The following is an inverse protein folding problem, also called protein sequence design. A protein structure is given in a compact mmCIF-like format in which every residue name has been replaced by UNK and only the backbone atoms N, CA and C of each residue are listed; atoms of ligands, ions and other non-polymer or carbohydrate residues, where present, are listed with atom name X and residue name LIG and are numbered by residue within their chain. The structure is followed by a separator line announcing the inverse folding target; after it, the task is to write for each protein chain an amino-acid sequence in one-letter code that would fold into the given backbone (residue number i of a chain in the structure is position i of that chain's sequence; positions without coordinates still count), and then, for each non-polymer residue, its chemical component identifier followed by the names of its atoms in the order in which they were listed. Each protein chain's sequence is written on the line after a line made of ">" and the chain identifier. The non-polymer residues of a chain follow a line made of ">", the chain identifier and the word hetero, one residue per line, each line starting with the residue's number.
data_IF_479351885726
#
_entry.id   IF_479351885726
#
_cell.length_a   1.000
_cell.length_b   1.000
_cell.length_c   1.000
_cell.angle_alpha   90.00
_cell.angle_beta   90.00
_cell.angle_gamma   90.00
#
_symmetry.space_group_name_H-M   'P 1'
#
loop_
_entity.id
_entity.type
_entity.pdbx_description
1 polymer ?
#
# COMPACT_ATOMS: atom_id res chain seq x y z
N UNK A 1 -4.26 -12.72 6.19
CA UNK A 1 -5.26 -12.62 4.99
C UNK A 1 -5.49 -11.35 5.55
N UNK A 2 -5.22 -10.08 3.84
CA UNK A 2 -5.29 -8.88 4.25
C UNK A 2 -6.85 -8.50 4.58
N UNK A 3 -6.77 -7.64 5.42
CA UNK A 3 -8.47 -7.01 5.27
C UNK A 3 -8.61 -5.89 4.30
N UNK A 4 -8.73 -6.47 3.08
CA UNK A 4 -8.81 -5.13 2.03
C UNK A 4 -10.22 -4.04 2.05
N UNK A 5 -10.90 -4.52 2.73
CA UNK A 5 -12.18 -3.57 3.60
C UNK A 5 -11.31 -2.30 4.29
N UNK A 6 -10.62 -3.19 5.32
CA UNK A 6 -9.94 -1.94 6.29
C UNK A 6 -8.75 -0.83 4.98
N UNK A 7 -8.30 -1.47 4.22
CA UNK A 7 -7.29 -1.00 3.76
C UNK A 7 -8.07 0.09 2.81
N UNK A 8 -8.88 -0.20 2.45
CA UNK A 8 -9.88 1.00 0.90
C UNK A 8 -10.32 1.73 1.54
N UNK A 9 -10.98 1.65 3.07
CA UNK A 9 -11.58 2.42 3.88
C UNK A 9 -10.51 3.42 4.93
N UNK A 10 -9.23 3.14 4.65
CA UNK A 10 -7.83 3.32 5.62
C UNK A 10 -7.86 5.42 5.44
N UNK A 11 -8.31 5.89 6.50
CA UNK A 11 -8.29 7.89 6.23
C UNK A 11 -7.14 8.13 5.27
N UNK A 12 -5.50 7.45 5.94
CA UNK A 12 -4.68 8.05 5.98
C UNK A 12 -4.71 7.61 4.42
N UNK A 13 -4.63 6.78 3.68
CA UNK A 13 -4.66 6.09 2.60
C UNK A 13 -5.81 6.70 1.89
N UNK A 14 -6.71 7.20 2.53
CA UNK A 14 -7.36 8.15 1.39
C UNK A 14 -7.03 9.38 1.16
N UNK A 15 -6.12 9.60 2.12
CA UNK A 15 -4.95 11.08 1.06
C UNK A 15 -4.18 11.10 0.57
N UNK A 16 -3.94 9.82 -0.23
CA UNK A 16 -2.84 9.08 -1.49
C UNK A 16 -2.61 10.50 -2.38
N UNK A 17 -3.44 10.93 -2.63
CA UNK A 17 -3.74 11.55 -3.93
C UNK A 17 -3.14 13.68 -3.14
N UNK A 18 -3.26 13.75 -2.08
CA UNK A 18 -2.70 14.99 -1.52
C UNK A 18 -1.03 15.16 -1.55
N UNK A 19 -0.97 16.67 -1.84
CA UNK A 19 0.66 16.66 -2.14
C UNK A 19 1.16 16.77 -0.75
N UNK A 20 0.71 17.01 0.36
CA UNK A 20 1.45 17.27 1.88
C UNK A 20 1.06 16.01 2.40
N UNK A 21 0.77 14.76 1.88
CA UNK A 21 0.52 13.31 2.46
C UNK A 21 1.40 12.95 3.36
N UNK A 22 0.53 12.99 5.06
CA UNK A 22 1.38 12.88 5.93
C UNK A 22 1.94 11.09 6.02
N UNK A 23 3.29 10.83 5.67
CA UNK A 23 3.80 9.86 5.18
C UNK A 23 4.51 9.34 6.40
N UNK A 24 4.65 9.76 7.73
CA UNK A 24 5.65 9.93 8.75
C UNK A 24 4.22 8.89 9.94
N UNK A 25 2.81 9.32 9.68
CA UNK A 25 2.13 9.03 10.59
C UNK A 25 1.03 7.69 10.09
N UNK A 26 1.48 7.81 8.52
CA UNK A 26 1.19 6.13 7.42
C UNK A 26 2.02 5.13 8.12
N UNK A 27 3.56 5.82 7.99
CA UNK A 27 4.24 4.91 8.94
C UNK A 27 4.18 4.11 9.89
N UNK A 28 4.01 5.05 11.15
CA UNK A 28 3.98 4.41 12.34
C UNK A 28 2.43 3.98 12.26
N UNK A 29 1.85 4.04 11.31
CA UNK A 29 0.39 3.00 11.36
C UNK A 29 0.80 1.49 10.18
N UNK A 30 0.95 1.78 9.52
CA UNK A 30 1.97 0.41 8.51
C UNK A 30 2.95 -0.35 9.14
N UNK A 31 3.11 0.09 10.03
CA UNK A 31 4.71 -0.61 10.53
C UNK A 31 5.45 -0.73 9.48
N UNK A 32 5.94 -2.49 9.24
CA UNK A 32 6.99 -2.84 8.24
C UNK A 32 6.10 -2.72 6.68
N UNK A 33 4.49 -2.66 6.78
CA UNK A 33 4.02 -2.63 5.76
C UNK A 33 3.95 -1.71 4.77
N UNK A 34 4.44 -0.38 4.79
CA UNK A 34 4.15 0.95 4.41
C UNK A 34 4.21 1.15 2.60
N UNK A 35 5.18 0.25 2.21
CA UNK A 35 5.37 0.26 0.50
C UNK A 35 4.00 -0.57 0.31
N UNK A 36 3.49 -1.60 0.78
CA UNK A 36 2.57 -2.75 0.54
C UNK A 36 1.39 -1.86 0.08
N UNK A 37 1.05 -1.63 1.47
CA UNK A 37 -0.20 -0.85 1.56
C UNK A 37 -0.28 0.45 0.21
N UNK A 38 0.42 1.09 0.58
CA UNK A 38 0.51 2.22 -0.44
C UNK A 38 0.03 2.61 -1.71
N UNK A 39 1.18 1.38 -2.24
CA UNK A 39 1.11 1.13 -3.48
C UNK A 39 -0.35 0.11 -3.88
N UNK A 40 -1.10 -0.66 -3.16
CA UNK A 40 -2.47 -0.82 -3.17
C UNK A 40 -3.33 -0.17 -3.18
N UNK A 41 -3.16 0.93 -2.65
CA UNK A 41 -4.45 1.94 -2.42
C UNK A 41 -4.29 3.15 -3.79
N UNK A 42 -2.83 3.12 -4.58
CA UNK A 42 -2.40 3.79 -5.75
C UNK A 42 -3.06 2.77 -6.64
N UNK A 43 -2.80 1.48 -6.50
CA UNK A 43 -3.22 0.50 -7.73
C UNK A 43 -4.98 0.44 -8.19
N UNK A 44 -5.37 0.66 -6.79
CA UNK A 44 -6.90 0.43 -6.24
C UNK A 44 -7.25 2.06 -7.07
N UNK A 45 -7.14 2.90 -6.48
CA UNK A 45 -7.79 4.72 -6.71
C UNK A 45 -7.22 4.91 -8.36
N UNK A 46 -6.17 4.13 -8.68
CA UNK A 46 -5.79 4.77 -10.56
C UNK A 46 -6.57 3.22 -11.32
N UNK A 47 -7.62 2.49 -11.13
CA UNK A 47 -7.91 1.43 -11.44
C UNK A 47 -6.81 0.45 -12.51
N UNK A 48 -5.53 0.34 -11.90
CA UNK A 48 -4.77 -0.47 -12.52
C UNK A 48 -4.89 -2.30 -12.34
N UNK A 49 -5.44 -2.25 -10.89
CA UNK A 49 -6.16 -4.11 -10.75
C UNK A 49 -7.26 -4.33 -11.65
N UNK A 50 -8.21 -3.60 -12.04
CA UNK A 50 -9.23 -3.73 -12.84
C UNK A 50 -8.35 -3.83 -14.75
N UNK A 51 -8.16 -3.16 -14.87
CA UNK A 51 -7.47 -2.58 -15.95
C UNK A 51 -6.76 -3.86 -16.30
N UNK A 52 -5.88 -4.30 -16.01
CA UNK A 52 -4.55 -4.86 -16.02
C UNK A 52 -4.84 -6.60 -15.27
N UNK A 53 -6.12 -6.61 -14.98
CA UNK A 53 -6.51 -8.17 -13.98
C UNK A 53 -5.58 -8.76 -13.35
N UNK A 54 -4.69 -7.73 -12.42
CA UNK A 54 -3.31 -8.05 -11.44
C UNK A 54 -4.34 -8.85 -10.29
N UNK A 55 -4.05 -10.05 -9.66
CA UNK A 55 -4.39 -11.00 -8.68
C UNK A 55 -4.09 -10.16 -7.60
N UNK A 56 -4.75 -10.60 -6.18
CA UNK A 56 -4.33 -9.58 -5.02
C UNK A 56 -3.53 -10.23 -4.41
N UNK A 57 -3.53 -11.61 -4.49
CA UNK A 57 -2.39 -12.47 -3.72
C UNK A 57 -1.25 -12.33 -4.14
N UNK A 58 -0.87 -12.33 -5.47
CA UNK A 58 0.59 -12.25 -6.08
C UNK A 58 1.45 -10.97 -5.85
N UNK A 59 0.57 -9.78 -6.26
CA UNK A 59 0.56 -8.33 -5.51
C UNK A 59 0.63 -8.25 -4.44
N UNK A 60 0.52 -8.61 -3.34
CA UNK A 60 0.64 -8.37 -2.27
C UNK A 60 2.18 -9.41 -1.82
N UNK A 61 2.28 -10.55 -2.39
CA UNK A 61 3.35 -11.31 -1.94
C UNK A 61 4.84 -10.50 -2.66
N UNK A 62 4.57 -9.88 -3.51
CA UNK A 62 5.41 -9.44 -4.53
C UNK A 62 5.99 -8.18 -3.60
N UNK A 63 4.98 -7.54 -3.67
CA UNK A 63 5.60 -5.98 -2.92
C UNK A 63 5.95 -6.68 -1.65
N UNK A 64 5.53 -7.61 -1.01
CA UNK A 64 6.15 -7.44 0.37
C UNK A 64 7.66 -8.16 0.75
N UNK A 65 8.17 -9.03 -0.04
CA UNK A 65 9.19 -9.50 -0.56
C UNK A 65 10.07 -8.24 -1.09
N UNK A 66 9.57 -7.47 -1.73
CA UNK A 66 10.06 -6.09 -2.12
C UNK A 66 10.79 -5.38 -1.08
N UNK A 67 9.25 -4.92 -0.31
CA UNK A 67 9.71 -3.84 1.09
C UNK A 67 10.61 -4.39 2.17
N UNK A 68 10.51 -5.96 2.02
CA UNK A 68 11.62 -6.46 3.26
C UNK A 68 13.15 -6.15 2.62
N UNK A 69 13.33 -5.97 1.19
CA UNK A 69 14.60 -5.32 0.52
C UNK A 69 14.76 -4.13 1.16
N UNK A 70 14.17 -3.55 1.75
CA UNK A 70 14.98 -1.86 1.74
C UNK A 70 14.56 -1.51 3.07
N UNK A 71 14.62 -2.87 4.17
CA UNK A 71 15.04 -2.53 5.84
C UNK A 71 15.68 -2.46 6.57
N UNK A 72 16.80 -2.50 5.85
CA UNK A 72 18.19 -2.67 5.96
C UNK A 72 19.11 -1.66 5.71
N UNK A 73 18.60 -0.16 5.19
CA UNK A 73 19.24 0.96 4.91
C UNK A 73 19.30 1.88 5.92
N UNK A 74 20.48 2.00 6.37
CA UNK A 74 20.78 3.33 7.14
C UNK A 74 19.97 4.86 7.05
#
# INVERSE_FOLDING_TARGET
>A
MYDLESLANDPLLGLIDIWDFPVFDMERQAGTLILSQMCYRVFLATGLFESFRIPLTPFFAYFHELEKGYRDKP
#
